data_IF_634305807389
#
_entry.id   IF_634305807389
#
_cell.length_a   1.000
_cell.length_b   1.000
_cell.length_c   1.000
_cell.angle_alpha   90.00
_cell.angle_beta   90.00
_cell.angle_gamma   90.00
#
_symmetry.space_group_name_H-M   'P 1'
#
loop_
_entity.id
_entity.type
_entity.pdbx_description
1 polymer ?
#
# COMPACT_ATOMS: atom_id res chain seq x y z
N UNK A 1 -32.54 11.51 -9.92
CA UNK A 1 -31.93 11.12 -9.27
C UNK A 1 -30.61 12.55 -9.46
N UNK A 2 -30.18 13.67 -8.98
CA UNK A 2 -29.08 14.52 -9.87
C UNK A 2 -27.81 13.88 -9.04
N UNK A 3 -27.04 13.53 -10.16
CA UNK A 3 -25.66 12.59 -9.99
C UNK A 3 -24.54 13.63 -9.40
N UNK A 4 -24.54 13.96 -8.26
CA UNK A 4 -23.65 15.36 -7.83
C UNK A 4 -22.10 14.66 -7.73
N UNK A 5 -21.28 13.62 -8.52
CA UNK A 5 -20.10 13.54 -8.54
C UNK A 5 -19.70 12.98 -9.52
N UNK A 6 -21.19 12.54 -10.99
CA UNK A 6 -20.21 12.04 -11.69
C UNK A 6 -20.33 13.74 -13.26
N UNK A 7 -20.44 14.39 -12.91
CA UNK A 7 -20.58 16.12 -13.50
C UNK A 7 -19.25 16.66 -13.31
N UNK A 8 -17.82 15.95 -12.96
CA UNK A 8 -16.67 16.05 -12.70
C UNK A 8 -16.44 16.24 -14.45
N UNK A 9 -16.42 16.82 -15.05
CA UNK A 9 -15.79 17.33 -16.49
C UNK A 9 -15.32 16.45 -17.30
N UNK A 10 -16.35 15.31 -18.00
CA UNK A 10 -15.63 14.22 -19.20
C UNK A 10 -15.18 15.33 -20.57
N UNK A 11 -14.31 16.23 -20.14
CA UNK A 11 -13.50 16.34 -21.46
C UNK A 11 -13.22 15.05 -22.28
N UNK A 12 -13.99 15.11 -23.63
CA UNK A 12 -13.75 14.33 -24.61
C UNK A 12 -12.03 14.55 -25.04
N UNK A 13 -11.21 13.95 -24.48
CA UNK A 13 -9.86 14.07 -25.28
C UNK A 13 -9.54 13.12 -26.22
N UNK A 14 -9.88 13.83 -27.31
CA UNK A 14 -8.87 12.99 -28.99
C UNK A 14 -7.58 12.86 -28.73
N UNK A 15 -6.93 11.88 -29.21
CA UNK A 15 -5.68 11.52 -28.93
C UNK A 15 -4.67 12.97 -29.35
N UNK A 16 -4.87 13.65 -30.67
CA UNK A 16 -4.41 14.96 -30.72
C UNK A 16 -4.33 16.38 -30.02
N UNK A 17 -5.40 16.05 -28.97
CA UNK A 17 -6.11 17.21 -28.00
C UNK A 17 -4.80 16.54 -26.46
N UNK A 18 -4.58 15.41 -26.56
CA UNK A 18 -3.87 14.28 -25.31
C UNK A 18 -2.86 14.91 -25.62
N UNK A 19 -1.80 15.11 -26.86
CA UNK A 19 -0.47 15.58 -27.33
C UNK A 19 -0.70 17.13 -26.92
N UNK A 20 -2.11 17.68 -27.17
CA UNK A 20 -1.53 19.24 -27.08
C UNK A 20 -1.52 19.69 -25.69
N UNK A 21 -2.51 19.23 -24.55
CA UNK A 21 -2.55 19.28 -22.99
C UNK A 21 -1.45 19.17 -22.50
N UNK A 22 -0.71 17.52 -22.94
CA UNK A 22 0.29 16.92 -22.17
C UNK A 22 2.05 18.26 -22.31
N UNK A 23 1.80 18.99 -23.27
CA UNK A 23 3.08 19.53 -23.88
C UNK A 23 3.79 18.46 -24.74
N UNK A 24 3.58 17.10 -24.43
CA UNK A 24 4.39 15.65 -25.07
C UNK A 24 3.78 14.39 -24.69
N UNK A 25 4.19 13.56 -25.14
CA UNK A 25 3.79 12.02 -24.78
C UNK A 25 4.06 11.76 -23.21
N UNK A 26 4.49 12.51 -22.32
CA UNK A 26 4.27 11.90 -21.06
C UNK A 26 3.61 13.31 -19.84
N UNK A 27 2.71 12.63 -19.37
CA UNK A 27 2.19 13.33 -17.75
C UNK A 27 3.28 12.97 -16.61
N UNK A 28 3.95 13.44 -16.11
CA UNK A 28 5.11 12.96 -14.73
C UNK A 28 4.12 13.73 -13.65
N UNK A 29 3.88 13.23 -12.62
CA UNK A 29 4.05 14.37 -11.01
C UNK A 29 5.25 13.94 -10.59
N UNK A 30 5.91 13.78 -10.55
CA UNK A 30 7.61 13.99 -9.86
C UNK A 30 7.44 13.02 -8.68
N UNK A 31 6.26 11.66 -8.43
CA UNK A 31 6.45 11.26 -7.69
C UNK A 31 7.06 10.00 -7.80
N UNK A 32 7.86 9.26 -6.77
CA UNK A 32 8.88 8.14 -7.18
C UNK A 32 8.77 6.97 -5.71
N UNK A 33 7.95 5.92 -6.06
CA UNK A 33 8.26 4.97 -5.04
C UNK A 33 9.26 5.06 -3.53
N UNK A 34 10.87 4.52 -4.73
CA UNK A 34 12.40 4.57 -3.77
C UNK A 34 12.29 6.22 -3.09
N UNK A 35 11.05 6.85 -3.34
CA UNK A 35 11.36 8.52 -2.35
C UNK A 35 10.34 8.56 -1.39
N UNK A 36 9.21 8.89 -2.20
CA UNK A 36 7.83 9.03 -1.46
C UNK A 36 6.53 7.79 -1.08
N UNK A 37 7.31 6.41 -1.69
CA UNK A 37 6.55 5.34 -1.55
C UNK A 37 7.05 5.23 0.09
N UNK A 38 6.19 3.72 0.56
CA UNK A 38 6.86 3.11 1.72
C UNK A 38 8.11 2.19 1.38
N UNK A 39 9.18 2.28 2.44
CA UNK A 39 9.79 1.01 2.20
C UNK A 39 9.77 -0.41 2.89
N UNK A 40 9.01 -0.05 3.71
CA UNK A 40 8.03 -1.49 4.60
C UNK A 40 7.17 -2.18 3.27
N UNK A 41 7.01 -3.03 2.79
CA UNK A 41 6.22 -4.08 1.69
C UNK A 41 4.50 -3.69 2.86
N UNK A 42 3.73 -4.06 1.81
CA UNK A 42 2.28 -4.47 2.39
C UNK A 42 2.27 -5.64 2.83
N UNK A 43 2.37 -6.06 4.11
CA UNK A 43 2.65 -6.92 4.41
C UNK A 43 1.57 -7.98 5.44
N UNK A 44 0.30 -7.38 5.00
CA UNK A 44 -1.01 -7.87 6.11
C UNK A 44 -1.43 -6.45 6.50
N UNK A 45 -2.39 -6.55 7.45
CA UNK A 45 -2.67 -6.26 8.61
C UNK A 45 -2.87 -7.14 10.22
N UNK A 46 -1.84 -6.34 10.93
CA UNK A 46 -1.95 -7.37 12.59
C UNK A 46 -3.08 -6.93 13.08
N UNK A 47 -4.13 -5.87 12.71
CA UNK A 47 -5.55 -5.88 13.34
C UNK A 47 -6.48 -6.76 11.91
N UNK A 48 -7.11 -7.26 13.37
CA UNK A 48 -8.25 -8.44 13.01
C UNK A 48 -9.67 -8.13 12.49
N UNK A 49 -9.74 -6.27 12.14
CA UNK A 49 -10.76 -5.86 11.49
C UNK A 49 -10.47 -6.10 9.98
N UNK A 50 -8.90 -5.49 9.83
CA UNK A 50 -8.77 -5.58 7.83
C UNK A 50 -8.35 -6.91 7.65
N UNK A 51 -9.38 -7.81 7.33
CA UNK A 51 -8.67 -8.53 6.30
C UNK A 51 -8.40 -8.80 5.19
N UNK A 52 -7.06 -8.18 5.16
CA UNK A 52 -6.41 -7.92 3.73
C UNK A 52 -4.86 -7.24 4.40
N UNK A 53 -4.44 -6.47 3.55
CA UNK A 53 -2.84 -5.82 3.33
C UNK A 53 -3.39 -4.79 3.84
N UNK A 54 -2.62 -3.82 4.52
CA UNK A 54 -2.42 -2.33 4.56
C UNK A 54 -2.65 -1.05 2.90
N UNK A 55 -2.46 -1.80 2.14
CA UNK A 55 -2.40 -1.04 0.38
C UNK A 55 -3.13 0.01 0.74
N UNK A 56 -4.43 -0.01 1.17
CA UNK A 56 -4.96 1.65 0.85
C UNK A 56 -4.67 2.83 2.17
N UNK A 57 -4.74 2.46 3.31
CA UNK A 57 -3.50 3.08 3.92
C UNK A 57 -2.12 3.59 3.28
N UNK A 58 -1.39 2.71 3.17
CA UNK A 58 -0.22 3.15 2.32
C UNK A 58 -0.05 3.89 1.11
N UNK A 59 -0.71 3.83 0.09
CA UNK A 59 -1.28 4.38 -0.62
C UNK A 59 -1.71 5.98 -0.53
N UNK A 60 -2.87 6.03 0.22
CA UNK A 60 -3.45 6.98 0.76
C UNK A 60 -2.45 8.03 1.85
N UNK A 61 -1.48 7.50 2.54
CA UNK A 61 -0.41 8.18 3.19
C UNK A 61 0.53 8.92 2.26
N UNK A 62 1.11 7.54 1.19
CA UNK A 62 2.01 8.06 0.65
C UNK A 62 2.03 9.27 -0.28
N UNK A 63 0.21 9.39 -0.50
CA UNK A 63 -0.07 10.57 -1.42
C UNK A 63 -0.17 11.56 -0.27
N UNK A 64 -0.60 11.45 0.55
CA UNK A 64 -0.76 12.58 0.96
C UNK A 64 0.34 13.49 1.49
N UNK A 65 1.42 12.34 1.85
CA UNK A 65 2.79 12.80 2.46
C UNK A 65 3.76 13.16 1.07
N UNK A 66 3.27 12.74 0.04
CA UNK A 66 4.07 13.71 -1.07
C UNK A 66 3.52 14.99 -1.25
N UNK A 67 1.93 15.20 -1.39
CA UNK A 67 1.57 16.69 -1.22
C UNK A 67 1.72 17.55 -0.45
N UNK A 68 2.25 17.10 0.53
CA UNK A 68 2.76 18.07 1.93
C UNK A 68 4.06 18.87 1.70
N UNK A 69 4.88 17.80 0.74
CA UNK A 69 6.00 18.61 0.44
C UNK A 69 6.90 18.00 1.81
N UNK A 70 6.91 17.47 2.82
CA UNK A 70 7.49 17.10 3.59
C UNK A 70 9.16 17.29 3.49
N UNK A 71 9.76 17.31 4.21
CA UNK A 71 11.90 17.43 4.20
C UNK A 71 12.07 16.55 3.88
N UNK A 72 12.04 15.25 4.88
CA UNK A 72 12.52 14.14 4.92
C UNK A 72 11.44 13.51 4.05
N UNK A 73 11.95 12.50 2.84
CA UNK A 73 11.33 11.11 2.26
C UNK A 73 10.43 10.37 2.73
N UNK A 74 9.34 10.19 2.36
CA UNK A 74 8.50 8.98 3.42
C UNK A 74 9.52 7.49 3.28
N UNK A 75 10.34 7.29 2.29
CA UNK A 75 10.75 6.02 2.29
C UNK A 75 12.21 6.01 3.28
N UNK A 76 12.91 6.90 3.58
CA UNK A 76 13.65 6.75 4.58
C UNK A 76 13.34 7.49 5.78
N UNK A 77 12.17 7.91 6.39
CA UNK A 77 11.87 8.49 7.08
C UNK A 77 11.11 8.23 8.47
N UNK A 78 10.31 6.87 8.47
CA UNK A 78 10.43 6.04 9.69
C UNK A 78 11.06 4.54 9.57
N UNK A 79 12.05 4.85 9.01
CA UNK A 79 13.19 3.45 9.38
C UNK A 79 13.88 3.70 11.01
N UNK A 80 13.85 2.70 11.47
CA UNK A 80 14.83 2.67 13.08
C UNK A 80 16.43 2.89 12.66
N UNK A 81 17.39 4.13 13.95
CA UNK A 81 18.16 3.75 13.45
C UNK A 81 19.38 3.29 13.38
N UNK A 82 19.16 1.86 13.78
CA UNK A 82 19.86 0.54 14.24
C UNK A 82 19.52 0.63 12.96
N UNK A 83 20.59 0.00 11.98
CA UNK A 83 20.88 -1.02 10.89
C UNK A 83 20.51 -2.23 11.00
N UNK A 84 18.84 -2.68 10.89
CA UNK A 84 18.20 -3.39 11.06
C UNK A 84 18.24 -3.84 8.88
N UNK A 85 18.52 -5.13 8.67
CA UNK A 85 18.55 -5.08 7.48
C UNK A 85 16.65 -5.62 6.77
N UNK A 86 16.11 -6.18 7.68
CA UNK A 86 15.07 -5.87 7.34
C UNK A 86 14.14 -4.71 7.92
N UNK A 87 12.64 -4.88 7.37
CA UNK A 87 11.79 -3.60 8.08
C UNK A 87 10.41 -3.90 9.50
N UNK A 88 10.86 -5.90 9.46
CA UNK A 88 9.81 -5.60 10.88
C UNK A 88 10.11 -5.07 11.98
N UNK A 89 11.30 -4.65 12.27
CA UNK A 89 11.77 -4.01 13.74
C UNK A 89 11.01 -2.15 13.42
N UNK A 90 11.00 -2.31 12.53
CA UNK A 90 10.32 -0.43 12.14
C UNK A 90 9.04 -0.22 12.68
N UNK A 91 8.92 -0.18 14.03
CA UNK A 91 8.18 -0.11 14.63
C UNK A 91 6.99 1.01 14.14
N UNK A 92 8.04 1.78 14.03
CA UNK A 92 7.02 3.83 13.46
C UNK A 92 6.41 3.30 12.35
N UNK A 93 7.08 3.28 11.52
CA UNK A 93 6.52 2.77 10.10
C UNK A 93 5.63 1.48 9.89
N UNK A 94 5.69 0.21 10.47
CA UNK A 94 4.40 -0.62 10.68
C UNK A 94 3.01 -0.04 11.52
N UNK A 95 3.54 0.83 12.35
CA UNK A 95 2.11 1.21 13.03
C UNK A 95 1.39 2.45 12.52
N UNK A 96 2.31 3.09 11.98
CA UNK A 96 1.41 4.32 11.09
C UNK A 96 1.00 3.62 9.68
N UNK A 97 1.58 2.75 9.30
CA UNK A 97 0.54 1.85 7.90
C UNK A 97 -0.67 1.50 7.86
N UNK A 98 -0.30 0.07 9.23
CA UNK A 98 -1.55 0.07 9.96
C UNK A 98 -2.50 0.89 10.38
N UNK A 99 -2.73 2.13 11.30
CA UNK A 99 -3.47 2.92 11.82
C UNK A 99 -3.81 3.96 10.98
N UNK A 100 -3.15 3.97 9.88
CA UNK A 100 -3.91 4.85 8.76
C UNK A 100 -4.94 3.85 8.18
N UNK A 101 -4.79 2.78 7.86
CA UNK A 101 -5.29 1.89 7.26
C UNK A 101 -6.84 1.63 7.82
N UNK A 102 -6.90 1.87 9.11
CA UNK A 102 -7.80 1.27 9.65
C UNK A 102 -8.86 1.99 10.10
N UNK A 103 -7.94 3.54 10.21
CA UNK A 103 -8.84 4.73 10.34
C UNK A 103 -9.79 5.26 9.27
N UNK A 104 -9.37 4.51 7.73
CA UNK A 104 -10.60 4.83 6.76
C UNK A 104 -11.96 4.23 7.02
N UNK A 105 -12.59 5.59 6.67
CA UNK A 105 -14.12 5.09 6.82
C UNK A 105 -14.66 4.64 6.08
N UNK A 106 -14.16 2.98 5.41
CA UNK A 106 -14.59 2.08 4.69
C UNK A 106 -15.87 2.14 4.16
N UNK A 107 -16.78 1.90 4.79
CA UNK A 107 -18.20 1.03 4.61
C UNK A 107 -19.27 2.08 4.14
N UNK A 108 -18.87 4.08 4.71
CA UNK A 108 -19.56 4.54 4.18
C UNK A 108 -19.64 5.27 2.89
N UNK A 109 -18.15 4.66 2.40
CA UNK A 109 -17.80 5.20 0.85
C UNK A 109 -17.80 4.53 -0.25
N UNK A 110 -17.04 2.96 0.19
CA UNK A 110 -17.01 2.18 -0.97
C UNK A 110 -18.37 1.21 -1.30
N UNK A 111 -19.23 1.46 -0.45
CA UNK A 111 -20.61 0.57 -0.42
C UNK A 111 -21.00 1.96 -1.34
N UNK A 112 -21.38 2.61 -1.05
CA UNK A 112 -22.03 4.35 -1.82
C UNK A 112 -21.05 4.27 -3.44
N UNK A 113 -19.35 4.02 -3.19
CA UNK A 113 -18.92 4.31 -4.44
C UNK A 113 -18.95 3.23 -5.73
N UNK A 114 -19.10 2.23 -5.36
CA UNK A 114 -19.08 0.29 -5.76
C UNK A 114 -20.31 0.49 -6.70
N UNK A 115 -21.66 0.60 -5.88
CA UNK A 115 -22.70 0.64 -6.32
C UNK A 115 -23.11 1.64 -7.52
N UNK A 116 -22.10 2.96 -7.75
CA UNK A 116 -22.51 4.06 -8.45
C UNK A 116 -21.38 3.62 -9.22
N UNK A 117 -20.32 3.01 -9.39
CA UNK A 117 -19.10 3.13 -10.70
C UNK A 117 -19.36 2.12 -11.67
N UNK A 118 -20.38 2.06 -12.19
CA UNK A 118 -20.06 0.91 -14.05
C UNK A 118 -18.88 1.61 -15.25
N UNK A 119 -17.83 2.49 -14.13
CA UNK A 119 -17.07 3.53 -15.22
C UNK A 119 -16.74 2.11 -16.45
N UNK A 120 -16.87 2.65 -17.99
CA UNK A 120 -16.02 2.00 -18.73
C UNK A 120 -14.84 1.82 -18.70
N UNK A 121 -13.46 1.27 -19.17
CA UNK A 121 -11.94 1.63 -19.13
C UNK A 121 -11.97 3.22 -19.58
N UNK A 122 -12.19 3.38 -20.62
CA UNK A 122 -12.33 4.88 -21.07
C UNK A 122 -12.07 5.80 -20.04
N UNK A 123 -13.53 5.87 -19.00
CA UNK A 123 -13.89 6.53 -18.16
C UNK A 123 -12.91 6.66 -16.61
N UNK A 124 -12.33 5.23 -16.39
CA UNK A 124 -11.44 4.98 -15.44
C UNK A 124 -9.84 6.11 -16.16
N UNK A 125 -9.68 5.83 -17.14
CA UNK A 125 -8.89 6.67 -18.06
C UNK A 125 -8.75 7.77 -17.88
N UNK A 126 -9.90 8.25 -18.33
CA UNK A 126 -10.21 9.62 -18.19
C UNK A 126 -10.05 10.64 -16.84
N UNK A 127 -10.71 9.61 -16.07
CA UNK A 127 -10.63 10.46 -14.50
C UNK A 127 -9.22 10.28 -14.09
N UNK A 128 -8.45 9.45 -14.17
CA UNK A 128 -7.12 9.08 -13.87
C UNK A 128 -5.95 10.20 -14.23
N UNK A 129 -6.23 10.55 -16.01
CA UNK A 129 -5.43 11.90 -16.56
C UNK A 129 -6.07 13.04 -15.65
N UNK A 130 -7.64 13.31 -15.96
CA UNK A 130 -7.75 14.32 -15.27
C UNK A 130 -7.59 14.65 -13.81
N UNK A 131 -7.22 13.86 -13.06
CA UNK A 131 -6.16 13.70 -11.24
C UNK A 131 -4.74 14.21 -12.04
N UNK A 132 -4.24 13.54 -12.96
CA UNK A 132 -3.03 13.63 -12.53
C UNK A 132 -2.49 15.05 -13.22
N UNK A 133 -3.50 15.83 -14.23
CA UNK A 133 -3.33 16.96 -14.64
C UNK A 133 -3.53 18.14 -13.37
N UNK A 134 -4.69 18.54 -12.97
CA UNK A 134 -5.27 19.25 -12.53
C UNK A 134 -4.03 18.90 -11.28
N UNK A 135 -3.69 17.92 -10.68
CA UNK A 135 -3.55 17.86 -8.88
C UNK A 135 -2.18 17.97 -9.25
N UNK A 136 -1.49 17.85 -10.27
CA UNK A 136 0.08 17.16 -10.21
C UNK A 136 0.78 16.28 -8.99
N UNK A 137 -0.59 15.30 -8.55
CA UNK A 137 0.12 14.36 -7.89
C UNK A 137 -0.49 12.88 -8.15
N UNK A 138 -0.05 11.70 -7.46
CA UNK A 138 -0.17 10.71 -8.10
C UNK A 138 -2.34 10.38 -7.52
N UNK A 139 -2.54 9.61 -8.30
CA UNK A 139 -4.11 9.14 -8.10
C UNK A 139 -4.13 7.90 -7.82
N UNK A 140 -5.34 7.86 -7.36
CA UNK A 140 -5.29 6.29 -6.02
C UNK A 140 -6.57 5.29 -7.30
N UNK A 141 -5.65 4.16 -7.73
CA UNK A 141 -7.07 3.11 -8.34
C UNK A 141 -6.89 2.17 -7.41
N UNK A 142 -8.17 1.63 -7.51
CA UNK A 142 -8.55 0.02 -6.76
C UNK A 142 -8.54 -0.73 -7.86
N UNK A 143 -7.82 -1.88 -7.75
CA UNK A 143 -8.16 -2.85 -8.58
C UNK A 143 -8.35 -4.33 -8.01
N UNK A 144 -9.26 -4.76 -8.94
CA UNK A 144 -9.67 -6.43 -8.09
C UNK A 144 -9.90 -7.05 -9.84
N UNK A 145 -9.86 -8.58 -8.93
CA UNK A 145 -10.30 -9.88 -10.13
C UNK A 145 -11.73 -9.75 -9.95
N UNK A 146 -12.18 -9.29 -11.41
CA UNK A 146 -13.68 -9.39 -11.40
C UNK A 146 -13.81 -11.13 -12.41
N UNK A 147 -14.52 -11.89 -10.94
CA UNK A 147 -14.79 -13.05 -12.32
C UNK A 147 -15.85 -12.66 -12.46
N UNK A 148 -16.14 -13.66 -13.54
CA UNK A 148 -17.51 -14.33 -14.05
C UNK A 148 -18.01 -15.76 -14.17
N UNK A 149 -18.98 -15.98 -13.03
CA UNK A 149 -19.76 -17.02 -12.51
C UNK A 149 -19.23 -17.47 -11.07
N UNK A 150 -19.60 -17.42 -10.29
CA UNK A 150 -20.27 -16.16 -10.04
C UNK A 150 -20.11 -15.04 -10.34
N UNK A 151 -20.87 -13.95 -10.82
CA UNK A 151 -20.07 -12.14 -10.57
C UNK A 151 -19.58 -12.02 -9.53
N UNK A 152 -18.24 -11.76 -9.02
CA UNK A 152 -17.96 -11.08 -7.96
C UNK A 152 -16.64 -10.49 -8.30
N UNK A 153 -16.60 -9.85 -7.57
CA UNK A 153 -15.25 -8.88 -7.29
C UNK A 153 -14.07 -9.51 -6.28
N UNK A 154 -12.69 -10.55 -6.48
CA UNK A 154 -12.02 -10.69 -5.52
C UNK A 154 -10.88 -10.09 -5.34
N UNK A 155 -10.44 -10.41 -4.00
CA UNK A 155 -8.68 -9.07 -4.32
C UNK A 155 -8.60 -8.18 -4.03
N UNK A 156 -9.60 -7.59 -4.06
CA UNK A 156 -9.44 -5.84 -3.83
C UNK A 156 -7.43 -5.52 -3.21
N UNK A 157 -7.14 -4.24 -4.23
CA UNK A 157 -5.89 -3.94 -3.59
C UNK A 157 -6.02 -2.56 -4.02
N UNK A 158 -4.99 -1.52 -3.32
CA UNK A 158 -4.85 -0.40 -3.72
C UNK A 158 -3.76 -0.14 -4.19
N UNK A 159 -3.85 0.97 -5.23
CA UNK A 159 -2.34 1.14 -5.87
C UNK A 159 -2.55 2.33 -6.13
N UNK A 160 -1.27 3.72 -6.81
CA UNK A 160 -1.36 4.78 -7.11
C UNK A 160 -0.94 5.00 -8.50
N UNK A 161 -1.27 5.76 -9.35
CA UNK A 161 -0.23 5.50 -10.60
C UNK A 161 0.08 7.23 -10.68
N UNK A 162 1.35 7.77 -10.95
CA UNK A 162 2.09 8.73 -11.07
C UNK A 162 2.61 9.51 -12.26
N UNK A 163 2.40 8.82 -13.09
CA UNK A 163 3.15 8.87 -14.56
C UNK A 163 2.51 8.38 -15.27
N UNK A 164 2.07 8.64 -16.40
CA UNK A 164 0.93 8.30 -17.44
C UNK A 164 2.01 8.67 -19.17
N UNK A 165 2.53 7.56 -20.25
CA UNK A 165 3.09 7.92 -21.16
C UNK A 165 2.10 7.53 -22.13
N UNK A 166 2.27 8.04 -23.37
CA UNK A 166 1.98 7.28 -24.34
C UNK A 166 2.24 7.11 -25.54
N UNK A 167 2.10 5.47 -25.98
CA UNK A 167 3.29 5.20 -27.31
C UNK A 167 2.31 4.62 -28.19
N UNK A 168 1.75 5.27 -29.57
CA UNK A 168 1.16 4.73 -30.39
C UNK A 168 -0.54 4.96 -29.88
N UNK A 169 -1.30 3.45 -29.69
CA UNK A 169 -2.41 3.23 -29.51
C UNK A 169 -2.31 2.72 -28.35
N UNK A 170 -0.65 2.48 -27.25
CA UNK A 170 -0.60 2.03 -25.74
C UNK A 170 -0.54 2.99 -24.83
N UNK A 171 -1.69 3.23 -23.80
CA UNK A 171 -1.02 4.21 -22.52
C UNK A 171 -0.46 3.35 -21.43
N UNK A 172 0.21 3.62 -21.41
CA UNK A 172 1.27 2.88 -19.58
C UNK A 172 1.20 4.27 -18.96
N UNK A 173 0.88 3.07 -17.73
CA UNK A 173 -0.06 4.22 -16.34
C UNK A 173 1.72 3.59 -15.78
N UNK A 174 2.74 4.40 -15.29
CA UNK A 174 3.55 3.81 -14.36
C UNK A 174 3.18 3.79 -12.49
N UNK A 175 2.82 2.97 -12.18
CA UNK A 175 2.45 2.76 -10.47
C UNK A 175 3.12 2.79 -9.35
N UNK A 176 3.04 2.96 -8.19
CA UNK A 176 2.99 2.70 -6.98
C UNK A 176 2.26 1.37 -6.28
N UNK A 177 2.89 0.75 -6.08
CA UNK A 177 2.10 -0.78 -5.61
C UNK A 177 2.98 -1.25 -4.38
N UNK A 178 2.29 -0.90 -3.12
CA UNK A 178 2.72 -0.98 -2.09
C UNK A 178 3.38 -2.28 -1.44
N UNK A 179 3.22 -3.73 -2.58
CA UNK A 179 3.62 -4.81 -2.55
C UNK A 179 4.98 -4.65 -2.63
N UNK A 180 5.53 -3.76 -3.64
CA UNK A 180 6.63 -3.62 -4.47
C UNK A 180 7.48 -2.41 -3.96
N UNK A 181 8.41 -2.23 -2.78
CA UNK A 181 9.06 -1.66 -2.49
C UNK A 181 10.23 -0.65 -3.05
N UNK A 182 9.72 0.59 -3.21
CA UNK A 182 11.23 1.48 -4.07
C UNK A 182 11.04 1.14 -5.17
N UNK A 183 9.77 0.68 -6.11
CA UNK A 183 10.13 -0.04 -7.51
C UNK A 183 9.39 0.91 -8.08
N UNK A 184 10.31 2.00 -8.59
CA UNK A 184 10.42 3.24 -9.58
C UNK A 184 10.25 2.49 -11.07
N UNK A 185 9.41 3.08 -11.86
CA UNK A 185 9.32 2.88 -13.30
C UNK A 185 9.44 1.18 -13.53
N UNK A 186 9.45 0.13 -12.83
CA UNK A 186 8.78 -1.47 -13.57
C UNK A 186 7.53 -1.43 -13.37
N UNK A 187 6.78 -1.63 -12.26
CA UNK A 187 5.52 -1.79 -12.18
C UNK A 187 4.61 -0.70 -12.75
N UNK A 188 3.77 -1.49 -13.87
CA UNK A 188 3.07 -1.06 -14.63
C UNK A 188 1.68 -1.57 -15.22
N UNK A 189 1.06 -0.49 -15.48
CA UNK A 189 -0.50 -1.32 -16.42
C UNK A 189 -0.88 -0.72 -18.03
N UNK A 190 -1.56 -1.15 -18.75
CA UNK A 190 -1.72 -1.15 -19.74
C UNK A 190 -2.97 -0.87 -20.49
N UNK A 191 -2.92 0.50 -21.29
CA UNK A 191 -4.35 0.27 -21.79
C UNK A 191 -4.08 0.60 -23.40
N UNK A 192 -5.09 -0.78 -23.78
CA UNK A 192 -4.96 -0.89 -25.23
C UNK A 192 -6.15 0.41 -25.66
N UNK A 193 -5.97 1.13 -26.91
CA UNK A 193 -7.02 1.68 -27.69
C UNK A 193 -7.36 0.81 -28.93
N UNK A 194 -8.56 1.13 -28.57
CA UNK A 194 -9.34 0.20 -30.09
C UNK A 194 -9.50 1.08 -31.82
N UNK A 195 -9.05 2.10 -31.51
CA UNK A 195 -9.03 3.12 -32.96
C UNK A 195 -10.51 3.53 -32.89
N UNK A 196 -11.75 2.89 -32.01
CA UNK A 196 -13.18 3.37 -31.63
C UNK A 196 -13.39 4.57 -30.76
N UNK A 197 -12.26 4.47 -30.20
CA UNK A 197 -12.50 5.74 -29.45
C UNK A 197 -12.82 4.91 -27.60
N UNK A 198 -12.54 3.59 -28.06
CA UNK A 198 -13.11 2.70 -27.15
C UNK A 198 -11.41 1.98 -26.21
N UNK A 199 -11.48 1.45 -25.08
CA UNK A 199 -9.99 1.06 -24.86
C UNK A 199 -10.29 0.07 -23.80
N UNK A 200 -8.84 -0.91 -23.32
CA UNK A 200 -9.20 -2.04 -22.73
C UNK A 200 -7.80 -1.86 -21.79
N UNK A 201 -8.02 -1.82 -20.68
CA UNK A 201 -6.88 -2.88 -20.00
C UNK A 201 -6.57 -3.78 -20.07
N UNK A 202 -4.78 -4.19 -20.16
CA UNK A 202 -4.38 -5.55 -19.84
C UNK A 202 -4.74 -5.70 -18.27
N UNK A 203 -4.61 -6.91 -17.95
CA UNK A 203 -4.65 -7.39 -16.62
C UNK A 203 -3.46 -7.11 -15.88
N UNK A 204 -3.10 -6.71 -14.47
CA UNK A 204 -2.51 -6.69 -13.82
C UNK A 204 -2.11 -7.96 -12.63
N UNK A 205 -0.89 -8.84 -12.74
CA UNK A 205 -0.58 -9.95 -11.80
C UNK A 205 -0.06 -9.01 -10.69
N UNK A 206 -0.63 -9.55 -9.34
CA UNK A 206 -0.29 -9.37 -8.33
C UNK A 206 -1.25 -10.13 -6.91
N UNK A 207 -1.17 -9.62 -6.06
CA UNK A 207 -1.45 -9.66 -4.56
C UNK A 207 -2.46 -8.63 -3.05
N UNK A 208 -2.86 -9.10 -2.77
CA UNK A 208 -3.34 -8.83 -1.52
C UNK A 208 -2.53 -7.80 -0.96
N UNK A 209 -1.36 -8.89 -0.58
CA UNK A 209 0.03 -8.28 0.13
C UNK A 209 1.28 -8.76 -0.76
N UNK A 210 2.44 -8.31 -0.39
CA UNK A 210 3.76 -8.75 -0.76
C UNK A 210 4.04 -10.47 -1.01
N UNK A 211 3.14 -11.32 0.14
CA UNK A 211 3.45 -12.31 0.14
C UNK A 211 2.59 -12.84 -0.47
N UNK A 212 1.59 -12.53 -1.75
CA UNK A 212 0.47 -13.45 -2.32
C UNK A 212 0.93 -12.60 -3.96
N UNK A 213 0.41 -13.64 -4.81
CA UNK A 213 1.00 -13.19 -6.15
C UNK A 213 -0.66 -13.53 -7.09
N UNK A 214 -1.57 -14.35 -6.17
CA UNK A 214 -2.68 -14.85 -7.07
C UNK A 214 -3.65 -14.70 -7.67
N UNK A 215 -3.82 -13.17 -8.09
CA UNK A 215 -4.76 -12.69 -8.41
C UNK A 215 -4.16 -11.77 -9.79
N UNK A 216 -5.15 -11.93 -10.81
CA UNK A 216 -5.08 -11.14 -12.23
C UNK A 216 -5.98 -10.20 -12.23
N UNK A 217 -5.40 -9.05 -11.81
CA UNK A 217 -6.48 -7.86 -11.66
C UNK A 217 -6.60 -7.26 -12.97
N UNK A 218 -8.05 -7.32 -13.25
CA UNK A 218 -8.80 -6.90 -14.67
C UNK A 218 -9.97 -5.87 -14.48
N UNK A 219 -10.13 -5.69 -13.09
CA UNK A 219 -11.32 -4.25 -12.96
C UNK A 219 -10.27 -3.33 -12.31
N UNK A 220 -10.56 -2.31 -12.60
CA UNK A 220 -10.03 -1.01 -12.35
C UNK A 220 -10.87 0.15 -12.16
N UNK A 221 -10.74 0.25 -10.89
CA UNK A 221 -11.94 1.92 -10.66
C UNK A 221 -10.66 2.91 -10.10
N UNK A 222 -11.21 4.60 -10.28
CA UNK A 222 -10.14 5.21 -9.86
C UNK A 222 -11.56 5.84 -8.72
N UNK A 223 -10.43 6.32 -7.49
CA UNK A 223 -10.86 6.96 -6.28
C UNK A 223 -10.16 7.94 -6.16
N UNK A 224 -11.45 9.46 -5.88
CA UNK A 224 -10.78 10.71 -5.46
C UNK A 224 -9.87 10.79 -4.53
N UNK A 225 -9.33 11.99 -4.46
CA UNK A 225 -7.77 12.06 -3.95
C UNK A 225 -7.78 12.46 -2.47
N UNK A 226 -8.80 12.59 -1.62
CA UNK A 226 -9.59 12.06 -0.15
C UNK A 226 -10.22 11.56 0.07
N UNK A 227 -10.84 9.83 -0.97
CA UNK A 227 -11.44 9.09 -0.43
C UNK A 227 -10.81 8.45 0.62
N UNK A 228 -11.88 8.15 1.93
CA UNK A 228 -11.57 7.67 2.96
C UNK A 228 -11.25 8.72 4.06
N UNK A 229 -10.73 9.66 3.84
CA UNK A 229 -9.70 10.24 5.01
C UNK A 229 -9.48 11.69 4.97
N UNK A 230 -9.80 12.31 5.76
CA UNK A 230 -9.57 13.97 6.15
C UNK A 230 -8.51 14.21 6.87
N UNK A 231 -7.84 15.55 6.04
CA UNK A 231 -6.98 16.32 6.44
C UNK A 231 -6.48 15.79 7.54
N UNK A 232 -7.15 16.66 8.74
CA UNK A 232 -6.67 16.79 10.08
C UNK A 232 -6.91 15.42 10.64
N UNK A 233 -7.10 14.03 10.50
CA UNK A 233 -6.82 13.21 11.02
C UNK A 233 -5.35 12.40 10.19
N UNK A 234 -5.21 12.54 8.66
CA UNK A 234 -3.40 12.40 8.49
C UNK A 234 -2.58 12.83 8.97
N UNK A 235 -2.64 14.29 9.60
CA UNK A 235 -1.78 15.25 9.86
C UNK A 235 -1.63 15.04 11.56
N UNK A 236 -2.65 14.13 12.03
CA UNK A 236 -2.95 13.50 13.53
C UNK A 236 -2.04 12.09 13.62
N UNK A 237 -2.34 11.38 12.63
CA UNK A 237 -1.32 10.44 12.59
C UNK A 237 -0.11 10.86 12.11
N UNK A 238 0.49 11.78 11.19
CA UNK A 238 1.44 11.93 10.72
C UNK A 238 2.70 12.80 12.24
N UNK A 239 1.85 13.42 12.86
CA UNK A 239 2.24 14.14 14.62
C UNK A 239 2.66 12.92 15.19
N UNK A 240 1.85 12.26 15.83
CA UNK A 240 2.09 10.82 16.38
C UNK A 240 3.01 10.09 15.93
N UNK A 241 3.14 9.64 14.61
CA UNK A 241 4.31 8.72 14.11
C UNK A 241 5.63 10.11 14.64
N UNK A 242 5.80 11.23 14.31
CA UNK A 242 7.04 12.21 14.16
C UNK A 242 7.37 11.73 16.05
N UNK A 243 6.44 11.53 16.59
CA UNK A 243 6.57 10.88 18.35
C UNK A 243 6.83 9.36 18.31
N UNK A 244 7.24 8.61 17.62
CA UNK A 244 7.05 7.29 18.01
C UNK A 244 5.70 6.59 18.54
N UNK A 245 4.54 7.54 17.95
CA UNK A 245 3.62 7.12 18.89
C UNK A 245 3.93 6.67 20.35
N UNK A 246 4.25 7.96 21.45
CA UNK A 246 4.79 7.55 22.17
C UNK A 246 3.28 7.88 23.05
N UNK A 247 2.89 7.46 24.10
CA UNK A 247 1.50 7.11 24.89
C UNK A 247 0.14 6.66 24.33
N UNK A 248 0.17 6.29 23.22
CA UNK A 248 -0.37 5.52 22.78
C UNK A 248 -0.44 3.68 22.51
N UNK A 249 -1.10 3.28 23.52
CA UNK A 249 -1.27 1.67 23.37
C UNK A 249 -1.98 1.04 23.00
N UNK A 250 -2.00 1.11 21.26
CA UNK A 250 -3.36 0.87 20.12
C UNK A 250 -2.30 -0.77 19.84
N UNK A 251 -1.24 -0.63 19.40
CA UNK A 251 -0.20 -1.41 19.35
C UNK A 251 0.93 -1.86 20.67
N UNK A 252 0.12 -2.85 21.86
CA UNK A 252 1.20 -3.15 22.78
C UNK A 252 2.43 -3.63 22.26
N UNK A 253 3.17 -3.34 23.65
CA UNK A 253 4.40 -3.41 23.39
C UNK A 253 4.64 -5.14 24.33
N UNK A 254 5.28 -6.27 23.46
CA UNK A 254 5.26 -7.11 24.25
C UNK A 254 6.65 -7.88 24.73
N UNK A 255 7.28 -7.82 25.92
CA UNK A 255 8.68 -8.26 26.44
C UNK A 255 8.58 -9.75 26.43
N UNK A 256 9.32 -10.08 25.44
CA UNK A 256 9.60 -11.96 25.46
C UNK A 256 10.43 -11.76 26.71
N UNK A 257 9.47 -12.86 27.53
CA UNK A 257 10.41 -13.34 29.08
C UNK A 257 10.76 -14.96 28.72
N UNK A 258 9.69 -15.84 28.07
CA UNK A 258 10.53 -17.30 27.83
C UNK A 258 10.58 -17.71 26.18
N UNK A 259 11.18 -18.21 26.53
CA UNK A 259 10.72 -19.39 24.42
C UNK A 259 11.26 -20.90 25.08
N UNK A 260 9.85 -21.55 24.73
CA UNK A 260 10.47 -23.33 24.69
C UNK A 260 10.18 -23.88 23.95
N UNK A 261 11.05 -24.54 23.36
CA UNK A 261 10.85 -26.13 22.58
C UNK A 261 9.70 -26.47 22.96
N UNK A 262 8.83 -27.16 22.02
CA UNK A 262 7.60 -28.00 22.64
C UNK A 262 7.05 -28.87 22.50
N UNK A 263 7.92 -29.51 21.97
CA UNK A 263 8.20 -31.14 21.73
C UNK A 263 9.01 -31.67 23.13
N UNK A 264 10.61 -30.89 23.25
CA UNK A 264 11.24 -31.55 24.27
C UNK A 264 11.49 -30.95 25.35
N UNK A 265 10.86 -29.46 25.39
CA UNK A 265 10.61 -29.14 27.03
C UNK A 265 12.23 -27.96 27.19
N UNK A 266 12.89 -28.33 26.09
CA UNK A 266 14.29 -27.46 26.15
C UNK A 266 13.74 -25.64 25.99
N UNK A 267 14.52 -24.88 26.92
CA UNK A 267 15.00 -23.55 27.18
C UNK A 267 15.41 -23.11 25.91
N UNK A 268 14.97 -22.06 25.77
CA UNK A 268 15.74 -21.57 24.55
C UNK A 268 16.20 -19.92 24.72
N UNK A 269 14.98 -19.46 25.46
CA UNK A 269 15.51 -18.33 25.73
C UNK A 269 14.81 -18.27 27.19
N UNK A 270 15.40 -17.69 28.23
CA UNK A 270 14.42 -17.31 29.67
C UNK A 270 15.55 -15.95 30.16
N UNK A 271 14.75 -14.89 30.23
CA UNK A 271 14.95 -13.29 30.19
C UNK A 271 15.42 -13.02 32.26
N UNK A 272 14.98 -13.91 32.85
CA UNK A 272 14.61 -14.21 34.37
C UNK A 272 15.82 -15.10 34.91
N UNK A 273 16.37 -15.93 33.80
CA UNK A 273 17.53 -17.00 34.04
C UNK A 273 18.50 -17.09 33.13
N UNK A 274 19.52 -15.96 32.70
CA UNK A 274 19.52 -16.20 31.47
C UNK A 274 20.86 -16.97 31.19
N UNK A 275 21.40 -17.44 32.39
CA UNK A 275 22.58 -18.64 32.64
C UNK A 275 21.63 -19.92 31.70
N UNK A 276 20.16 -20.40 31.84
CA UNK A 276 19.88 -21.35 30.99
C UNK A 276 19.40 -20.92 30.09
N UNK A 277 19.58 -20.22 29.82
CA UNK A 277 19.33 -19.78 27.97
C UNK A 277 20.87 -19.83 27.54
N UNK A 278 21.17 -21.13 26.71
CA UNK A 278 21.79 -21.90 25.45
C UNK A 278 22.46 -20.66 24.37
N UNK A 279 23.59 -19.63 24.84
CA UNK A 279 24.13 -18.81 23.39
C UNK A 279 24.67 -19.78 22.52
N UNK A 280 25.00 -20.80 22.56
CA UNK A 280 24.94 -21.92 21.50
C UNK A 280 23.34 -22.20 20.07
N UNK A 281 22.36 -21.42 20.66
CA UNK A 281 20.80 -21.42 20.52
C UNK A 281 20.79 -20.19 19.81
N UNK A 282 21.80 -19.02 20.07
CA UNK A 282 21.65 -17.75 19.52
C UNK A 282 22.49 -17.91 18.25
N UNK A 283 21.52 -17.82 16.86
CA UNK A 283 22.26 -16.99 15.60
C UNK A 283 21.80 -15.73 15.13
N UNK A 284 21.95 -15.22 13.54
CA UNK A 284 21.97 -14.49 12.77
C UNK A 284 21.03 -14.92 11.86
N UNK A 285 20.06 -14.19 11.28
CA UNK A 285 19.32 -14.61 9.61
C UNK A 285 20.57 -14.57 8.85
N UNK A 286 20.36 -14.62 7.70
CA UNK A 286 21.10 -14.11 6.48
C UNK A 286 20.83 -12.14 6.52
N UNK A 287 19.94 -11.92 7.00
CA UNK A 287 19.69 -10.33 7.34
C UNK A 287 20.15 -9.51 8.76
N UNK A 288 20.99 -10.83 9.59
CA UNK A 288 21.90 -10.04 10.37
C UNK A 288 20.62 -10.17 12.04
N UNK A 289 19.57 -10.44 11.47
CA UNK A 289 18.34 -10.65 12.91
C UNK A 289 19.17 -11.47 13.84
N UNK A 290 18.53 -11.62 15.15
CA UNK A 290 19.07 -12.18 16.26
C UNK A 290 18.21 -13.31 15.69
N UNK A 291 18.25 -14.78 16.20
CA UNK A 291 17.30 -15.98 15.79
C UNK A 291 17.82 -16.48 17.04
N UNK A 292 16.68 -17.35 17.37
CA UNK A 292 17.02 -18.38 18.83
C UNK A 292 16.35 -19.40 17.98
N UNK A 293 17.60 -20.60 18.16
CA UNK A 293 17.44 -21.89 16.88
C UNK A 293 17.16 -23.03 17.70
N UNK A 294 15.78 -23.69 17.49
CA UNK A 294 16.17 -25.03 17.83
C UNK A 294 15.79 -26.28 16.72
N UNK A 295 15.84 -27.54 17.40
CA UNK A 295 15.52 -28.51 16.46
C UNK A 295 13.87 -28.96 16.84
N UNK A 296 13.55 -28.43 17.20
CA UNK A 296 12.09 -28.79 17.27
C UNK A 296 11.20 -27.83 16.08
N UNK A 297 10.04 -28.47 15.74
CA UNK A 297 9.23 -27.57 14.82
C UNK A 297 8.53 -27.28 15.29
N UNK A 298 7.99 -26.69 16.62
CA UNK A 298 6.68 -25.91 17.66
C UNK A 298 8.23 -25.27 18.91
N UNK A 299 7.89 -23.83 18.78
CA UNK A 299 8.44 -23.34 20.34
C UNK A 299 6.55 -22.88 20.96
N UNK A 300 6.92 -22.46 22.25
CA UNK A 300 5.92 -21.92 23.13
C UNK A 300 6.64 -20.57 23.32
N UNK A 301 6.15 -19.51 22.66
CA UNK A 301 6.33 -18.07 23.81
C UNK A 301 5.95 -17.42 24.75
N UNK A 302 6.62 -17.10 25.80
CA UNK A 302 5.60 -16.29 26.43
C UNK A 302 6.66 -14.77 26.75
N UNK A 303 5.37 -14.15 27.66
CA UNK A 303 5.93 -12.74 27.31
C UNK A 303 4.97 -11.69 28.33
N UNK A 304 5.10 -10.61 29.02
CA UNK A 304 4.78 -9.63 29.30
C UNK A 304 3.88 -8.14 27.98
N UNK A 305 2.58 -8.19 28.33
CA UNK A 305 2.00 -7.01 27.97
C UNK A 305 2.24 -5.93 28.50
N UNK A 306 3.21 -4.89 28.28
CA UNK A 306 2.51 -3.63 28.39
C UNK A 306 2.30 -2.14 27.55
#
# INVERSE_FOLDING_TARGET
>A
MNNTYADYVAVGLNAQYFSSLLGGATLDTGFRPSKNGWYIPNYGSFYKGSKGGNCMGMVAFAKFYYAKGYSKNLYSNYKDAEPTTTWLDDEVAIQLASRVHNEMVWDDIVDKELDKQLASSMGVFRSLVGALVVTKRPALMAIYEKRLNPLSLVGGHAISVYKIELSGTEIVYHIYDPNFKGDDDNRRITLTLDGHGGGRFKSYPGGTTAQTSRYKYNYFNHFGYRAGYTQAMMENLKKLADKGFAGDNRFPTFKLTKITAKTSGEVIFDAENPSETSDEEKGFTLEGQEKYITEDTAVIIEGTVT
#
